data_IF_826755981921
#
_entry.id   IF_826755981921
#
_cell.length_a   1.000
_cell.length_b   1.000
_cell.length_c   1.000
_cell.angle_alpha   90.00
_cell.angle_beta   90.00
_cell.angle_gamma   90.00
#
_symmetry.space_group_name_H-M   'P 1'
#
loop_
_entity.id
_entity.type
_entity.pdbx_description
1 polymer ?
#
# COMPACT_ATOMS: atom_id res chain seq x y z
N UNK A 1 20.09 -7.57 -1.99
CA UNK A 1 18.90 -6.85 -2.77
C UNK A 1 18.19 -5.71 -1.84
N UNK A 2 18.70 -4.67 -2.28
CA UNK A 2 17.94 -3.14 -1.87
C UNK A 2 16.79 -2.88 -1.91
N UNK A 3 16.73 -3.09 -0.26
CA UNK A 3 15.27 -2.49 0.30
C UNK A 3 15.25 -1.29 0.39
N UNK A 4 13.92 -0.46 -0.10
CA UNK A 4 13.09 0.65 0.22
C UNK A 4 11.88 1.14 0.77
N UNK A 5 12.24 2.12 1.31
CA UNK A 5 11.09 2.86 1.92
C UNK A 5 9.84 2.93 1.28
N UNK A 6 8.62 3.00 0.73
CA UNK A 6 7.57 3.79 0.55
C UNK A 6 6.11 4.17 1.03
N UNK A 7 5.99 4.25 0.78
CA UNK A 7 4.20 4.77 1.05
C UNK A 7 2.97 4.27 -0.40
N UNK A 8 2.11 3.52 0.45
CA UNK A 8 1.13 3.16 -0.57
C UNK A 8 0.28 3.61 0.11
N UNK A 9 -0.55 4.23 -0.78
CA UNK A 9 -2.15 4.92 -0.34
C UNK A 9 -2.89 4.21 -1.15
N UNK A 10 -4.21 3.52 -0.66
CA UNK A 10 -5.40 3.03 -1.55
C UNK A 10 -6.87 3.58 -0.75
N UNK A 11 -7.46 3.89 -1.86
CA UNK A 11 -8.90 4.06 -1.29
C UNK A 11 -9.73 2.75 -1.95
N UNK A 12 -10.63 2.55 -0.82
CA UNK A 12 -11.51 1.84 -1.03
C UNK A 12 -13.05 2.52 -1.56
N UNK A 13 -13.42 2.66 -2.73
CA UNK A 13 -14.85 3.19 -3.39
C UNK A 13 -15.99 2.47 -3.15
N UNK A 14 -15.81 1.14 -2.93
CA UNK A 14 -16.47 -0.10 -3.00
C UNK A 14 -16.59 -1.03 -1.91
N UNK A 15 -17.18 -1.08 -1.12
CA UNK A 15 -17.21 -2.10 0.06
C UNK A 15 -16.82 -3.12 -0.28
N UNK A 16 -17.61 -4.02 -1.64
CA UNK A 16 -17.41 -4.72 -1.91
C UNK A 16 -16.04 -5.55 -2.11
N UNK A 17 -15.12 -4.88 -2.71
CA UNK A 17 -13.75 -4.66 -2.69
C UNK A 17 -12.33 -5.04 -1.29
N UNK A 18 -13.75 -4.83 -0.28
CA UNK A 18 -12.59 -4.60 1.35
C UNK A 18 -12.08 -6.32 1.48
N UNK A 19 -12.69 -7.50 1.41
CA UNK A 19 -11.64 -8.34 0.96
C UNK A 19 -10.77 -9.17 0.36
N UNK A 20 -10.97 -8.23 -0.53
CA UNK A 20 -9.74 -8.65 -1.74
C UNK A 20 -8.52 -7.47 -1.78
N UNK A 21 -8.42 -6.61 -0.94
CA UNK A 21 -7.84 -5.92 -0.60
C UNK A 21 -6.76 -6.16 0.59
N UNK A 22 -7.79 -7.10 1.72
CA UNK A 22 -7.46 -7.17 2.61
C UNK A 22 -6.35 -8.56 2.12
N UNK A 23 -6.96 -9.22 1.48
CA UNK A 23 -6.23 -10.46 1.16
C UNK A 23 -4.71 -10.17 0.60
N UNK A 24 -4.96 -9.48 -0.13
CA UNK A 24 -3.35 -8.76 -0.70
C UNK A 24 -2.13 -8.66 0.44
N UNK A 25 -3.24 -7.29 1.48
CA UNK A 25 -2.41 -7.13 2.34
C UNK A 25 -1.84 -8.27 3.44
N UNK A 26 -2.93 -9.15 3.64
CA UNK A 26 -1.98 -10.38 3.85
C UNK A 26 -0.82 -10.83 3.40
N UNK A 27 -1.41 -11.61 2.35
CA UNK A 27 -0.24 -11.79 1.54
C UNK A 27 1.54 -11.61 1.31
N UNK A 28 1.33 -10.06 1.37
CA UNK A 28 2.09 -8.69 1.31
C UNK A 28 2.44 -8.23 2.48
N UNK A 29 2.37 -9.21 3.54
CA UNK A 29 2.49 -8.72 5.30
C UNK A 29 3.80 -8.78 5.58
N UNK A 30 4.58 -9.50 5.42
CA UNK A 30 6.43 -9.05 5.06
C UNK A 30 6.71 -7.79 5.19
N UNK A 31 6.18 -7.19 3.91
CA UNK A 31 6.28 -5.95 3.02
C UNK A 31 6.36 -4.50 3.78
N UNK A 32 4.87 -5.14 5.06
CA UNK A 32 3.90 -4.02 5.17
C UNK A 32 4.72 -3.69 7.01
N UNK A 33 5.40 -2.47 7.55
CA UNK A 33 6.11 -2.02 8.24
C UNK A 33 4.95 -1.25 9.21
N UNK A 34 4.20 -0.66 8.84
CA UNK A 34 2.89 -0.21 9.27
C UNK A 34 1.78 0.28 8.33
N UNK A 35 0.42 0.21 9.19
CA UNK A 35 -0.43 0.62 8.27
C UNK A 35 -1.83 1.84 8.98
N UNK A 36 -2.58 2.24 8.83
CA UNK A 36 -3.36 3.20 8.93
C UNK A 36 -4.73 3.03 8.21
N UNK A 37 -5.70 2.79 8.69
CA UNK A 37 -6.95 2.60 7.91
C UNK A 37 -7.95 3.70 8.37
N UNK A 38 -8.42 4.25 8.06
CA UNK A 38 -9.58 5.58 8.02
C UNK A 38 -11.05 4.86 7.08
N UNK A 39 -11.81 4.50 8.04
CA UNK A 39 -13.42 4.74 7.03
C UNK A 39 -13.87 6.19 6.83
N UNK A 40 -14.18 6.75 5.63
CA UNK A 40 -14.83 8.09 5.79
C UNK A 40 -15.74 8.05 5.25
N UNK A 41 -17.21 7.79 6.52
CA UNK A 41 -18.62 7.54 6.14
C UNK A 41 -19.36 8.45 5.17
N UNK A 42 -19.03 9.73 5.35
CA UNK A 42 -19.48 10.56 4.77
C UNK A 42 -19.69 10.53 3.24
N UNK A 43 -18.35 9.96 2.69
CA UNK A 43 -18.34 9.57 0.96
C UNK A 43 -18.40 8.30 0.74
N UNK A 44 -18.72 7.55 1.50
CA UNK A 44 -18.83 6.37 1.62
C UNK A 44 -17.84 4.99 1.33
N UNK A 45 -16.33 5.80 1.46
CA UNK A 45 -14.97 5.49 0.94
C UNK A 45 -13.87 4.71 2.27
N UNK A 46 -13.29 4.19 1.93
CA UNK A 46 -12.64 3.74 2.93
C UNK A 46 -10.52 4.28 2.48
N UNK A 47 -9.89 4.64 3.56
CA UNK A 47 -8.57 5.06 2.85
C UNK A 47 -7.62 4.32 3.58
N UNK A 48 -6.50 3.49 3.43
CA UNK A 48 -5.99 3.11 3.99
C UNK A 48 -4.60 3.52 3.43
N UNK A 49 -3.80 3.43 4.16
CA UNK A 49 -2.33 4.04 4.10
C UNK A 49 -1.43 2.96 4.71
N UNK A 50 -0.26 2.87 3.60
CA UNK A 50 0.75 1.78 4.58
C UNK A 50 2.09 2.52 4.05
N UNK A 51 2.95 1.96 4.96
CA UNK A 51 4.32 2.47 4.93
C UNK A 51 5.22 0.81 5.02
N UNK A 52 5.85 0.65 3.66
CA UNK A 52 6.06 -0.36 3.06
C UNK A 52 7.94 -0.38 3.07
N UNK A 53 8.61 -1.33 3.15
CA UNK A 53 9.85 -1.46 3.38
C UNK A 53 10.29 -3.09 2.43
N UNK A 54 10.81 -2.95 1.29
CA UNK A 54 10.94 -4.20 0.22
C UNK A 54 11.79 -3.30 -1.27
N UNK A 55 11.88 -4.89 -1.75
CA UNK A 55 12.41 -4.13 -3.13
C UNK A 55 11.74 -3.56 -4.11
N UNK A 56 11.74 -2.90 -5.24
CA UNK A 56 11.24 -2.06 -5.89
C UNK A 56 10.54 -3.16 -6.73
N UNK A 57 10.67 -4.46 -6.86
CA UNK A 57 10.28 -5.63 -7.64
C UNK A 57 8.73 -6.02 -6.46
N UNK A 58 8.79 -6.30 -5.14
CA UNK A 58 8.25 -6.29 -3.90
C UNK A 58 7.13 -5.53 -3.91
N UNK A 59 7.55 -4.45 -3.80
CA UNK A 59 6.91 -3.05 -3.77
C UNK A 59 5.74 -2.97 -5.38
N UNK A 60 6.17 -3.22 -6.11
CA UNK A 60 5.92 -2.93 -7.47
C UNK A 60 4.84 -4.16 -7.67
N UNK A 61 5.25 -5.30 -7.49
CA UNK A 61 4.01 -6.36 -7.62
C UNK A 61 2.68 -6.72 -6.40
N UNK A 62 3.00 -5.72 -5.20
CA UNK A 62 2.06 -5.56 -4.44
C UNK A 62 0.96 -4.30 -5.02
N UNK A 63 1.63 -2.91 -5.24
CA UNK A 63 1.23 -2.64 -5.86
C UNK A 63 0.02 -2.46 -7.57
N UNK A 64 0.70 -3.40 -7.96
CA UNK A 64 -0.24 -4.54 -9.15
C UNK A 64 -1.36 -4.84 -8.76
N UNK A 65 -0.69 -5.68 -7.61
CA UNK A 65 -2.36 -6.35 -7.47
C UNK A 65 -3.37 -5.70 -6.64
N UNK A 66 -2.76 -4.57 -5.62
CA UNK A 66 -4.08 -3.97 -5.52
C UNK A 66 -4.42 -3.08 -6.71
N UNK A 67 -3.86 -2.41 -7.30
CA UNK A 67 -4.72 -1.60 -8.61
C UNK A 67 -5.50 -2.32 -9.44
N UNK A 68 -5.47 -4.16 -9.77
CA UNK A 68 -5.89 -4.75 -10.30
C UNK A 68 -7.79 -4.69 -9.29
N UNK A 69 -7.76 -4.35 -7.98
CA UNK A 69 -9.40 -4.68 -7.41
C UNK A 69 -9.96 -3.48 -8.03
N UNK A 70 -11.15 -3.87 -8.81
CA UNK A 70 -12.13 -2.97 -9.68
C UNK A 70 -12.53 -2.61 -7.86
N UNK A 71 -12.93 -1.00 -7.89
CA UNK A 71 -13.78 -0.49 -6.51
C UNK A 71 -12.51 0.43 -5.60
N UNK A 72 -11.14 0.10 -6.25
CA UNK A 72 -9.93 0.48 -5.53
C UNK A 72 -8.85 1.71 -5.90
N UNK A 73 -8.27 2.09 -5.98
CA UNK A 73 -7.75 3.23 -5.73
C UNK A 73 -6.42 3.32 -5.82
N UNK A 74 -4.77 2.80 -6.24
CA UNK A 74 -3.59 2.82 -5.83
C UNK A 74 -2.77 3.94 -6.08
N UNK A 75 -1.50 4.26 -5.40
CA UNK A 75 -0.91 5.06 -6.17
C UNK A 75 0.28 4.71 -4.66
N UNK A 76 1.54 4.63 -5.59
CA UNK A 76 3.02 4.35 -4.17
C UNK A 76 3.69 5.63 -4.84
N UNK A 77 4.52 5.98 -3.36
CA UNK A 77 5.36 6.70 -3.83
C UNK A 77 6.72 5.92 -2.99
N UNK A 78 8.12 5.87 -3.37
CA UNK A 78 8.94 5.41 -2.92
C UNK A 78 10.31 6.00 -2.94
N UNK A 79 11.21 5.76 -1.62
CA UNK A 79 12.36 6.60 -1.91
C UNK A 79 12.88 6.82 -2.48
N UNK A 80 13.61 8.10 -2.86
CA UNK A 80 14.58 7.92 -3.97
C UNK A 80 15.85 7.60 -3.88
N UNK A 81 16.23 7.41 -2.37
CA UNK A 81 17.37 6.80 -1.52
C UNK A 81 17.20 5.43 -0.72
N UNK A 82 18.48 4.81 -0.60
CA UNK A 82 18.22 4.13 1.07
C UNK A 82 18.52 5.17 2.16
N UNK A 83 17.33 4.69 2.87
CA UNK A 83 17.13 5.43 4.34
C UNK A 83 18.68 5.69 4.36
N UNK A 84 19.54 3.98 4.84
CA UNK A 84 20.75 4.37 5.27
C UNK A 84 22.20 4.82 4.81
N UNK A 85 21.58 5.83 4.14
CA UNK A 85 22.89 6.44 3.02
C UNK A 85 22.30 8.02 3.36
N UNK A 86 21.07 8.11 3.23
CA UNK A 86 21.28 9.82 3.83
C UNK A 86 20.42 10.46 5.20
N UNK A 87 21.01 10.69 6.41
CA UNK A 87 20.16 10.89 7.27
C UNK A 87 19.15 12.31 7.11
N UNK A 88 18.18 12.12 8.03
CA UNK A 88 16.89 12.62 7.77
C UNK A 88 17.61 14.24 8.93
#
# INVERSE_FOLDING_TARGET
MDKRLGIVGIVVEDAGCVEKVNQVLHDYADLIVGRMGLPHRERGVSVIALIVDGSNDDISALTGKLGRISGASVKSMIAKTNPNQGGV
#
